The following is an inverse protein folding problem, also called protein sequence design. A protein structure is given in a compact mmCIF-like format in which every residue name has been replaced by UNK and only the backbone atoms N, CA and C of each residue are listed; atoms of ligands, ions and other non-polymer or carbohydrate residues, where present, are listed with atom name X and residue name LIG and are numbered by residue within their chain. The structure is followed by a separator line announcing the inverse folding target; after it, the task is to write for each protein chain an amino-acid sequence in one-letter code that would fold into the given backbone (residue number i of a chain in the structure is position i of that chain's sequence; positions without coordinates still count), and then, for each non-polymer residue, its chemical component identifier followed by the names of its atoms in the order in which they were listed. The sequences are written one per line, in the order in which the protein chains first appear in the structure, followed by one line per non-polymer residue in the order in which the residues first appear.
data_IF_543790224082
#
_entry.id   IF_543790224082
#
_cell.length_a   1.000
_cell.length_b   1.000
_cell.length_c   1.000
_cell.angle_alpha   90.00
_cell.angle_beta   90.00
_cell.angle_gamma   90.00
#
_symmetry.space_group_name_H-M   'P 1'
#
loop_
_entity.id
_entity.type
_entity.pdbx_description
1 polymer ?
#
# COMPACT_ATOMS: atom_id res chain seq x y z
N UNK A 1 -69.22 52.62 -0.62
CA UNK A 1 -69.53 53.48 0.41
C UNK A 1 -67.70 52.87 1.73
N UNK A 2 -67.32 53.83 1.93
CA UNK A 2 -66.10 53.45 2.78
C UNK A 2 -66.12 53.25 3.93
N UNK A 3 -65.21 52.60 4.92
CA UNK A 3 -63.78 53.33 5.26
C UNK A 3 -62.41 52.40 5.54
N UNK A 4 -61.13 52.81 5.26
CA UNK A 4 -60.14 53.50 6.20
C UNK A 4 -59.45 52.20 6.94
N UNK A 5 -58.39 52.15 7.41
CA UNK A 5 -56.87 52.98 7.70
C UNK A 5 -56.41 52.27 8.27
N UNK A 6 -54.95 51.99 8.26
CA UNK A 6 -53.96 52.05 8.61
C UNK A 6 -53.52 51.17 10.47
N UNK A 7 -52.12 51.46 10.13
CA UNK A 7 -50.90 50.86 11.37
C UNK A 7 -50.83 49.90 11.87
N UNK A 8 -49.34 49.46 11.67
CA UNK A 8 -48.28 49.56 12.38
C UNK A 8 -48.16 48.80 13.88
N UNK A 9 -46.85 47.71 13.84
CA UNK A 9 -46.13 47.64 15.23
C UNK A 9 -46.19 46.26 15.34
N UNK A 10 -44.96 45.98 15.22
CA UNK A 10 -43.88 45.29 16.30
C UNK A 10 -44.90 44.21 16.96
N UNK A 11 -43.91 43.28 17.28
CA UNK A 11 -43.88 42.07 18.35
C UNK A 11 -43.29 40.43 17.99
N UNK A 12 -42.03 40.61 19.30
CA UNK A 12 -41.36 39.36 19.05
C UNK A 12 -42.25 38.55 19.88
N UNK A 13 -42.13 37.42 20.05
CA UNK A 13 -42.79 36.46 20.68
C UNK A 13 -42.57 34.56 20.30
N UNK A 14 -41.20 34.79 21.46
CA UNK A 14 -40.82 32.85 21.60
C UNK A 14 -42.07 32.27 22.85
N UNK A 15 -41.84 31.08 22.66
CA UNK A 15 -42.45 29.72 23.50
C UNK A 15 -43.50 29.39 23.12
N UNK A 16 -43.27 27.19 22.48
CA UNK A 16 -42.63 26.45 23.40
C UNK A 16 -44.01 25.79 23.82
N UNK A 17 -43.82 24.63 23.33
CA UNK A 17 -44.51 23.21 23.82
C UNK A 17 -43.74 22.09 23.55
N UNK A 18 -42.75 21.83 24.29
CA UNK A 18 -42.45 20.06 24.50
C UNK A 18 -43.86 20.21 24.69
N UNK A 19 -44.16 19.03 23.98
CA UNK A 19 -45.29 17.54 24.56
C UNK A 19 -44.43 16.15 23.96
N UNK A 20 -43.60 15.33 25.16
CA UNK A 20 -43.90 13.88 25.27
C UNK A 20 -45.16 13.45 26.14
N UNK A 21 -45.53 12.24 24.91
CA UNK A 21 -46.11 11.42 25.80
C UNK A 21 -46.21 10.46 24.44
N UNK A 22 -45.52 9.23 23.80
CA UNK A 22 -45.92 8.28 24.76
C UNK A 22 -47.20 7.52 24.30
N UNK A 23 -48.00 6.72 23.19
CA UNK A 23 -48.66 5.94 23.42
C UNK A 23 -47.87 4.39 22.22
N UNK A 24 -47.95 3.60 22.98
CA UNK A 24 -47.68 2.31 22.30
C UNK A 24 -48.75 1.61 21.74
N UNK A 25 -48.58 1.50 20.05
CA UNK A 25 -49.43 0.73 19.08
C UNK A 25 -48.63 -0.33 17.86
N UNK A 26 -48.94 -1.41 18.53
CA UNK A 26 -48.38 -2.04 17.38
C UNK A 26 -47.79 -2.19 16.32
N UNK A 27 -46.54 -2.65 16.26
CA UNK A 27 -45.68 -3.30 15.32
C UNK A 27 -46.09 -2.67 14.06
N UNK A 28 -46.16 -1.87 13.73
CA UNK A 28 -46.17 -0.86 12.29
C UNK A 28 -45.09 -1.46 11.34
N UNK A 29 -44.94 -2.33 10.53
CA UNK A 29 -44.19 -2.73 9.63
C UNK A 29 -43.53 -1.21 8.79
N UNK A 30 -41.90 -1.33 8.91
CA UNK A 30 -41.15 -0.87 8.43
C UNK A 30 -41.84 -0.29 7.02
N UNK A 31 -41.91 1.53 6.54
CA UNK A 31 -42.23 1.68 5.30
C UNK A 31 -40.94 1.29 4.32
N UNK A 32 -41.99 0.86 3.52
CA UNK A 32 -40.87 0.32 2.15
C UNK A 32 -40.43 1.29 2.01
N UNK A 33 -38.85 0.83 1.70
CA UNK A 33 -37.96 1.95 1.35
C UNK A 33 -38.38 2.29 -0.02
N UNK A 34 -38.21 3.77 -0.23
CA UNK A 34 -38.61 4.60 -1.87
C UNK A 34 -37.21 3.98 -2.75
N UNK A 35 -38.47 3.37 -4.12
CA UNK A 35 -37.50 2.36 -4.82
C UNK A 35 -36.40 4.36 -5.61
N UNK A 36 -36.55 4.75 -5.22
CA UNK A 36 -35.53 5.85 -5.58
C UNK A 36 -35.20 6.76 -4.47
N UNK A 37 -33.55 7.87 -4.17
CA UNK A 37 -33.77 8.72 -4.10
C UNK A 37 -32.92 9.99 -5.02
N UNK A 38 -33.83 11.22 -4.49
CA UNK A 38 -32.99 12.30 -5.19
C UNK A 38 -32.10 12.93 -4.86
N UNK A 39 -31.11 12.73 -5.12
CA UNK A 39 -29.90 13.61 -4.80
C UNK A 39 -29.58 14.90 -5.80
N UNK A 40 -29.04 16.40 -4.91
CA UNK A 40 -28.46 17.51 -6.16
C UNK A 40 -27.03 16.97 -5.66
N UNK A 41 -26.72 16.90 -6.94
CA UNK A 41 -25.03 17.03 -7.40
C UNK A 41 -24.49 18.11 -7.32
N UNK A 42 -23.89 18.67 -6.79
CA UNK A 42 -23.17 20.00 -6.72
C UNK A 42 -21.62 19.63 -8.13
N UNK A 43 -22.17 19.48 -8.89
CA UNK A 43 -20.68 19.50 -10.14
C UNK A 43 -19.92 20.90 -10.54
N UNK A 44 -18.59 20.81 -10.22
CA UNK A 44 -17.66 21.74 -10.60
C UNK A 44 -17.34 21.10 -12.04
N UNK A 45 -17.26 22.00 -13.05
CA UNK A 45 -16.70 21.82 -14.69
C UNK A 45 -15.38 21.98 -14.14
N UNK A 46 -14.90 21.16 -15.49
CA UNK A 46 -13.38 21.03 -14.76
C UNK A 46 -12.75 22.27 -15.72
N UNK A 47 -13.47 23.03 -15.82
CA UNK A 47 -13.22 23.95 -17.08
C UNK A 47 -13.33 24.99 -16.54
N UNK A 48 -14.78 25.70 -15.68
CA UNK A 48 -14.97 26.99 -15.24
C UNK A 48 -15.37 27.12 -13.61
N UNK A 49 -14.85 26.98 -12.65
CA UNK A 49 -14.84 27.27 -11.06
C UNK A 49 -16.04 28.06 -10.82
N UNK A 50 -16.38 29.01 -11.79
CA UNK A 50 -17.78 29.92 -10.99
C UNK A 50 -18.90 29.35 -11.19
N UNK A 51 -18.87 28.08 -12.21
CA UNK A 51 -20.22 27.46 -12.89
C UNK A 51 -20.49 26.11 -12.25
N UNK A 52 -21.50 26.30 -10.76
CA UNK A 52 -22.20 25.55 -10.23
C UNK A 52 -23.17 24.88 -11.33
N UNK A 53 -23.34 23.61 -11.74
CA UNK A 53 -24.02 22.82 -12.56
C UNK A 53 -24.61 21.84 -11.50
N UNK A 54 -26.35 22.36 -11.06
CA UNK A 54 -26.77 21.42 -9.89
C UNK A 54 -27.92 20.21 -11.39
N UNK A 55 -26.38 19.04 -11.20
CA UNK A 55 -27.43 17.88 -11.80
C UNK A 55 -27.99 17.35 -10.75
N UNK A 56 -28.93 16.83 -11.32
CA UNK A 56 -30.44 16.08 -9.94
C UNK A 56 -29.73 14.37 -10.67
N UNK A 57 -29.40 14.12 -9.63
CA UNK A 57 -28.47 12.23 -9.48
C UNK A 57 -29.69 11.64 -8.72
N UNK A 58 -30.39 10.37 -9.49
CA UNK A 58 -31.92 9.37 -9.34
C UNK A 58 -30.87 8.22 -8.58
N UNK A 59 -30.73 7.95 -7.47
CA UNK A 59 -30.02 6.35 -6.48
C UNK A 59 -31.05 5.09 -7.02
N UNK A 60 -31.13 4.61 -7.77
CA UNK A 60 -32.06 3.46 -7.64
C UNK A 60 -31.97 2.41 -6.20
N UNK A 61 -32.68 2.22 -5.25
CA UNK A 61 -32.38 1.77 -3.97
C UNK A 61 -32.98 0.48 -3.93
N UNK A 62 -33.19 -0.31 -5.03
CA UNK A 62 -33.54 -1.95 -5.61
C UNK A 62 -32.68 -2.34 -6.13
N UNK A 63 -31.70 -1.54 -6.85
CA UNK A 63 -30.61 -2.30 -7.45
C UNK A 63 -29.07 -2.06 -7.02
N UNK A 64 -28.89 -1.24 -6.17
CA UNK A 64 -27.77 -0.84 -5.63
C UNK A 64 -26.83 -0.67 -6.47
N UNK A 65 -26.70 0.45 -7.57
CA UNK A 65 -25.69 0.87 -8.47
C UNK A 65 -24.70 1.59 -7.67
N UNK A 66 -23.90 1.47 -7.42
CA UNK A 66 -22.28 2.88 -6.87
C UNK A 66 -21.90 3.19 -8.27
N UNK A 67 -22.32 4.49 -8.13
CA UNK A 67 -21.36 5.23 -9.31
C UNK A 67 -19.93 5.78 -9.00
N UNK A 68 -19.20 5.09 -9.85
CA UNK A 68 -17.40 5.24 -9.64
C UNK A 68 -16.95 6.17 -10.13
N UNK A 69 -16.49 7.68 -9.91
CA UNK A 69 -15.98 8.59 -10.63
C UNK A 69 -14.52 8.38 -10.97
N UNK A 70 -14.17 7.84 -12.24
CA UNK A 70 -12.83 7.41 -12.57
C UNK A 70 -11.79 8.38 -12.69
N UNK A 71 -10.91 8.55 -12.50
CA UNK A 71 -9.95 9.50 -12.62
C UNK A 71 -9.53 10.62 -14.13
N UNK A 72 -10.34 9.80 -14.97
CA UNK A 72 -10.20 10.93 -16.22
C UNK A 72 -11.96 11.37 -16.21
N UNK A 73 -12.05 11.29 -15.39
CA UNK A 73 -14.12 11.99 -15.04
C UNK A 73 -14.82 11.42 -15.33
N UNK A 74 -14.80 9.92 -15.92
CA UNK A 74 -15.87 9.38 -16.21
C UNK A 74 -16.37 8.81 -15.73
N UNK A 75 -17.94 8.04 -15.53
CA UNK A 75 -18.69 7.75 -14.28
C UNK A 75 -18.62 6.25 -15.00
N UNK A 76 -18.44 5.32 -14.01
CA UNK A 76 -18.29 3.65 -14.52
C UNK A 76 -19.82 3.07 -13.65
N UNK A 77 -20.66 2.73 -14.07
CA UNK A 77 -21.62 2.02 -12.97
C UNK A 77 -21.43 0.55 -12.65
N UNK A 78 -21.37 0.17 -10.99
CA UNK A 78 -20.97 -1.38 -10.72
C UNK A 78 -22.68 -1.34 -10.24
N UNK A 79 -23.25 -2.81 -10.16
CA UNK A 79 -24.48 -3.06 -10.11
C UNK A 79 -24.02 -4.12 -8.13
N UNK A 80 -24.57 -3.82 -7.26
CA UNK A 80 -24.27 -4.52 -6.47
C UNK A 80 -24.71 -6.13 -6.61
N UNK A 81 -25.81 -5.78 -6.84
CA UNK A 81 -26.57 -7.53 -6.93
C UNK A 81 -25.82 -8.36 -8.40
N UNK A 82 -24.63 -7.61 -8.77
CA UNK A 82 -23.95 -8.68 -9.68
C UNK A 82 -23.44 -9.48 -8.89
N UNK A 83 -22.51 -11.04 -9.20
CA UNK A 83 -21.53 -11.25 -8.93
C UNK A 83 -20.18 -10.75 -8.98
N UNK A 84 -19.81 -10.15 -9.21
CA UNK A 84 -18.60 -9.00 -8.76
C UNK A 84 -19.33 -8.34 -7.89
N UNK A 85 -20.40 -7.53 -7.83
CA UNK A 85 -20.59 -6.71 -6.53
C UNK A 85 -20.93 -6.96 -5.32
N UNK A 86 -21.31 -8.09 -5.33
CA UNK A 86 -21.58 -9.33 -4.05
C UNK A 86 -20.37 -9.69 -3.85
N UNK A 87 -19.35 -9.80 -4.44
CA UNK A 87 -18.29 -10.29 -4.37
C UNK A 87 -16.86 -9.24 -3.66
N UNK A 88 -16.96 -7.72 -3.95
CA UNK A 88 -16.57 -6.56 -3.72
C UNK A 88 -17.14 -6.29 -2.19
N UNK A 89 -18.28 -6.79 -1.75
CA UNK A 89 -18.25 -6.19 -0.16
C UNK A 89 -18.80 -8.18 0.35
N UNK A 90 -18.15 -9.07 0.16
CA UNK A 90 -18.85 -10.47 0.63
C UNK A 90 -17.44 -10.28 1.72
N UNK A 91 -18.16 -9.46 2.85
CA UNK A 91 -17.53 -10.03 4.00
C UNK A 91 -17.14 -10.82 4.65
N UNK A 92 -15.84 -11.53 4.88
CA UNK A 92 -16.25 -13.25 5.21
C UNK A 92 -16.40 -13.32 6.97
N UNK A 93 -16.57 -14.12 7.54
CA UNK A 93 -16.26 -14.45 9.11
C UNK A 93 -15.04 -14.11 10.14
N UNK A 94 -14.52 -14.26 8.99
CA UNK A 94 -12.76 -14.40 9.01
C UNK A 94 -12.84 -12.69 9.40
N UNK A 95 -13.05 -12.03 8.53
CA UNK A 95 -13.13 -9.76 8.14
C UNK A 95 -13.91 -9.78 9.38
N UNK A 96 -14.97 -10.31 9.56
CA UNK A 96 -15.85 -9.67 10.74
C UNK A 96 -15.05 -10.45 12.29
N UNK A 97 -14.30 -11.46 12.48
CA UNK A 97 -13.45 -12.02 13.66
C UNK A 97 -12.89 -10.41 13.83
N UNK A 98 -11.99 -10.00 12.87
CA UNK A 98 -10.79 -9.40 13.02
C UNK A 98 -11.35 -8.06 13.24
N UNK A 99 -12.43 -7.50 12.34
CA UNK A 99 -13.41 -6.45 12.99
C UNK A 99 -13.76 -6.37 14.40
N UNK A 100 -14.54 -7.61 15.12
CA UNK A 100 -14.81 -7.63 16.63
C UNK A 100 -13.53 -7.36 17.32
N UNK A 101 -12.22 -8.17 16.89
CA UNK A 101 -11.09 -8.00 17.76
C UNK A 101 -11.24 -6.52 18.18
N UNK A 102 -11.53 -5.49 16.90
CA UNK A 102 -11.23 -4.24 17.41
C UNK A 102 -12.63 -2.98 17.79
N UNK A 103 -13.93 -4.03 17.28
CA UNK A 103 -15.14 -3.01 17.83
C UNK A 103 -16.08 -3.98 18.80
N UNK A 104 -16.03 -4.67 19.43
CA UNK A 104 -16.29 -5.77 20.78
C UNK A 104 -17.74 -5.84 20.33
N UNK A 105 -18.21 -6.38 19.15
CA UNK A 105 -19.46 -6.59 18.69
C UNK A 105 -19.98 -7.88 19.52
N UNK A 106 -20.96 -8.08 19.90
CA UNK A 106 -21.72 -9.26 20.45
C UNK A 106 -22.67 -9.99 19.65
N UNK A 107 -22.14 -11.50 19.71
CA UNK A 107 -22.51 -12.35 18.40
C UNK A 107 -22.80 -13.56 18.98
N UNK A 108 -23.26 -13.82 20.06
CA UNK A 108 -23.79 -14.64 20.76
C UNK A 108 -25.22 -15.10 20.46
N UNK A 109 -26.47 -14.39 19.94
CA UNK A 109 -27.20 -14.80 19.47
C UNK A 109 -27.36 -15.37 17.94
N UNK A 110 -26.11 -15.42 17.14
CA UNK A 110 -26.05 -16.10 15.91
C UNK A 110 -26.27 -17.52 15.65
N UNK A 111 -27.37 -18.17 14.84
CA UNK A 111 -26.68 -19.84 14.79
C UNK A 111 -25.43 -20.23 13.95
N UNK A 112 -25.20 -21.67 14.30
CA UNK A 112 -24.06 -22.07 13.82
C UNK A 112 -23.95 -22.16 12.45
N UNK A 113 -23.70 -21.68 11.85
CA UNK A 113 -23.12 -21.32 10.76
C UNK A 113 -22.16 -22.85 9.61
N UNK A 114 -22.21 -23.60 9.86
CA UNK A 114 -21.21 -24.22 9.82
C UNK A 114 -20.11 -24.65 9.25
N UNK A 115 -19.12 -25.32 8.67
CA UNK A 115 -17.85 -25.45 8.51
C UNK A 115 -17.43 -24.21 7.38
N UNK A 116 -16.80 -23.18 8.08
CA UNK A 116 -16.53 -21.97 7.01
C UNK A 116 -15.52 -22.40 5.91
N UNK A 117 -16.26 -22.60 4.27
CA UNK A 117 -14.99 -22.92 3.43
C UNK A 117 -13.77 -21.69 3.52
N UNK A 118 -13.04 -22.00 3.26
CA UNK A 118 -11.35 -21.20 2.86
C UNK A 118 -11.72 -20.01 2.06
N UNK A 119 -11.95 -18.60 2.54
CA UNK A 119 -11.47 -17.92 1.65
C UNK A 119 -10.96 -17.69 -0.01
N UNK A 120 -11.34 -17.72 -0.70
CA UNK A 120 -10.52 -17.52 -2.08
C UNK A 120 -9.88 -16.23 -1.64
N UNK A 121 -8.28 -16.43 -2.21
CA UNK A 121 -7.24 -15.59 -1.91
C UNK A 121 -7.87 -14.16 -3.43
N UNK A 122 -7.69 -12.90 -2.02
CA UNK A 122 -8.12 -11.72 -2.77
C UNK A 122 -7.24 -11.19 -3.95
N UNK A 123 -7.61 -10.65 -5.08
CA UNK A 123 -7.31 -9.73 -6.11
C UNK A 123 -5.66 -9.81 -5.17
N UNK A 124 -5.76 -8.78 -4.69
CA UNK A 124 -4.70 -8.26 -3.69
C UNK A 124 -3.35 -9.43 -3.73
N UNK A 125 -3.84 -10.58 -2.95
CA UNK A 125 -2.99 -11.74 -2.67
C UNK A 125 -2.57 -12.61 -3.34
N UNK A 126 -3.07 -12.72 -4.76
CA UNK A 126 -2.83 -13.11 -6.05
C UNK A 126 -2.19 -12.39 -6.53
N UNK A 127 -1.73 -11.22 -6.78
CA UNK A 127 -0.80 -10.40 -7.16
C UNK A 127 0.42 -10.26 -6.55
N UNK A 128 0.13 -10.09 -5.05
CA UNK A 128 1.26 -10.55 -4.39
C UNK A 128 2.09 -11.93 -4.41
N UNK A 129 1.35 -12.87 -4.52
CA UNK A 129 2.09 -14.25 -4.61
C UNK A 129 2.49 -14.49 -6.48
N UNK A 130 1.98 -13.70 -7.29
CA UNK A 130 2.40 -13.85 -8.63
C UNK A 130 4.09 -13.25 -8.87
N UNK A 131 4.11 -11.67 -7.77
CA UNK A 131 5.39 -11.01 -8.21
C UNK A 131 6.06 -11.78 -7.02
N UNK A 132 5.73 -12.41 -6.01
CA UNK A 132 7.03 -12.95 -5.22
C UNK A 132 7.51 -14.40 -6.24
N UNK A 133 6.53 -14.98 -7.07
CA UNK A 133 7.11 -16.29 -7.84
C UNK A 133 7.78 -15.76 -8.72
N UNK A 134 7.95 -13.91 -9.39
CA UNK A 134 8.63 -13.49 -10.09
C UNK A 134 10.03 -12.58 -9.63
N UNK A 135 10.46 -13.30 -8.36
CA UNK A 135 11.38 -12.82 -7.20
C UNK A 135 12.71 -13.80 -7.51
N UNK A 136 14.23 -13.28 -8.33
CA UNK A 136 15.03 -13.97 -8.51
C UNK A 136 15.95 -13.61 -7.13
N UNK A 137 16.97 -14.64 -7.49
CA UNK A 137 18.56 -13.99 -6.39
C UNK A 137 18.99 -13.18 -6.98
N UNK A 138 19.67 -12.14 -6.13
CA UNK A 138 20.77 -11.45 -7.03
C UNK A 138 21.79 -11.71 -7.14
N UNK A 139 22.04 -11.61 -8.38
CA UNK A 139 23.14 -12.46 -9.61
C UNK A 139 24.46 -11.26 -9.76
N UNK A 140 25.94 -11.42 -9.53
CA UNK A 140 27.06 -10.50 -9.64
C UNK A 140 26.65 -10.07 -11.12
N UNK A 141 25.97 -10.46 -11.86
CA UNK A 141 26.08 -10.28 -13.29
C UNK A 141 27.23 -9.97 -14.14
N UNK A 142 28.64 -10.62 -14.02
CA UNK A 142 30.10 -10.93 -14.47
C UNK A 142 29.78 -11.93 -15.59
N UNK A 143 30.74 -11.03 -16.59
CA UNK A 143 30.62 -12.07 -17.71
C UNK A 143 31.46 -13.80 -17.49
N UNK A 144 31.07 -14.81 -18.22
CA UNK A 144 32.14 -15.87 -17.69
C UNK A 144 33.40 -16.45 -17.71
N UNK A 145 34.02 -15.08 -18.67
CA UNK A 145 35.47 -14.73 -18.92
C UNK A 145 36.14 -13.81 -17.58
N UNK A 146 35.22 -13.51 -16.75
CA UNK A 146 35.85 -12.36 -15.88
C UNK A 146 36.74 -13.12 -15.11
N UNK A 147 37.65 -12.96 -14.77
CA UNK A 147 39.01 -12.97 -13.43
C UNK A 147 39.19 -11.74 -12.83
N UNK A 148 39.41 -12.04 -10.94
CA UNK A 148 39.17 -10.70 -10.33
C UNK A 148 41.05 -10.54 -10.38
N UNK A 149 41.69 -9.08 -10.76
CA UNK A 149 42.98 -8.97 -10.29
C UNK A 149 42.86 -8.32 -8.85
N UNK A 150 43.59 -8.73 -7.90
CA UNK A 150 43.69 -8.43 -6.20
C UNK A 150 43.58 -7.30 -6.21
N UNK A 151 44.26 -6.59 -7.13
CA UNK A 151 45.03 -4.93 -7.21
C UNK A 151 43.91 -3.76 -7.61
N UNK A 152 42.54 -4.77 -8.17
CA UNK A 152 41.93 -3.85 -8.67
C UNK A 152 40.73 -3.10 -6.75
N UNK A 153 40.85 -4.03 -6.07
CA UNK A 153 40.36 -3.56 -4.83
C UNK A 153 40.75 -3.55 -3.57
N UNK A 154 40.35 -2.19 -3.48
CA UNK A 154 41.17 -1.52 -2.59
C UNK A 154 40.76 -0.84 -1.55
N UNK A 155 39.87 -2.11 -1.07
CA UNK A 155 39.07 -1.72 0.93
C UNK A 155 37.77 -1.38 0.30
N UNK A 156 36.86 -2.19 1.31
CA UNK A 156 35.40 -1.66 1.33
C UNK A 156 35.19 -1.42 2.75
N UNK A 157 34.17 -0.46 3.10
CA UNK A 157 33.39 0.35 4.61
C UNK A 157 31.75 0.03 4.09
N UNK A 158 31.58 -0.47 5.36
CA UNK A 158 30.33 -0.45 5.56
C UNK A 158 29.53 -0.03 6.44
N UNK A 159 28.14 0.81 6.56
CA UNK A 159 27.74 2.02 7.14
C UNK A 159 26.21 2.18 7.42
N UNK A 160 25.83 1.60 8.45
CA UNK A 160 24.48 2.16 9.06
C UNK A 160 23.83 2.92 8.14
N UNK A 161 23.01 3.43 7.64
CA UNK A 161 22.18 4.51 7.27
C UNK A 161 21.01 5.03 7.98
N UNK A 162 20.87 5.17 9.31
CA UNK A 162 19.37 5.45 9.90
C UNK A 162 19.73 4.39 11.43
N UNK A 163 18.26 4.89 12.21
CA UNK A 163 18.25 4.32 12.99
C UNK A 163 17.45 3.38 13.47
N UNK A 164 17.37 2.16 12.62
CA UNK A 164 16.92 1.10 12.72
C UNK A 164 16.67 0.73 14.37
N UNK A 165 15.18 0.13 14.23
CA UNK A 165 14.81 -0.57 15.65
C UNK A 165 15.00 -2.58 15.29
N UNK A 166 15.05 -2.84 16.52
CA UNK A 166 15.66 -3.87 16.49
C UNK A 166 14.36 -4.73 15.53
N UNK A 167 14.52 -5.41 14.52
CA UNK A 167 13.68 -6.07 14.13
C UNK A 167 13.17 -5.41 12.73
N UNK A 168 13.55 -4.42 12.58
CA UNK A 168 12.99 -3.90 11.12
C UNK A 168 14.42 -3.34 10.22
N UNK A 169 13.74 -3.30 8.70
CA UNK A 169 14.59 -3.27 7.68
C UNK A 169 15.58 -1.89 7.81
N UNK A 170 16.85 -2.32 8.06
CA UNK A 170 17.97 -1.33 8.14
C UNK A 170 18.46 -1.17 6.77
N UNK A 171 18.57 0.11 6.63
CA UNK A 171 19.33 0.90 5.71
C UNK A 171 20.85 0.44 5.72
N UNK A 172 21.84 0.04 4.76
CA UNK A 172 23.50 0.09 5.16
C UNK A 172 23.71 0.63 3.28
N UNK A 173 24.94 1.66 3.89
CA UNK A 173 25.93 1.52 2.36
C UNK A 173 27.15 1.28 2.53
N UNK A 174 27.64 0.57 1.90
CA UNK A 174 28.95 0.30 1.10
C UNK A 174 29.37 0.93 0.09
N UNK A 175 30.65 1.35 0.66
CA UNK A 175 31.50 2.21 0.39
C UNK A 175 32.59 1.36 -0.41
N UNK A 176 33.07 1.25 -1.38
CA UNK A 176 34.08 0.57 -2.31
C UNK A 176 35.11 1.20 -3.19
N UNK A 177 36.17 1.27 -2.46
CA UNK A 177 37.13 1.50 -3.53
C UNK A 177 37.85 0.88 -4.43
N UNK A 178 38.36 1.23 -5.47
CA UNK A 178 38.57 0.14 -6.62
C UNK A 178 39.67 1.21 -7.49
N UNK A 179 40.90 0.32 -8.05
CA UNK A 179 41.26 1.03 -8.65
C UNK A 179 40.77 1.78 -9.82
N UNK A 180 41.21 3.23 -10.55
CA UNK A 180 40.82 3.69 -11.97
C UNK A 180 40.70 3.02 -13.05
N UNK A 181 39.24 2.85 -13.52
CA UNK A 181 39.33 1.69 -15.18
C UNK A 181 38.15 0.36 -14.49
N UNK A 182 37.98 0.16 -13.49
CA UNK A 182 37.11 -0.72 -13.22
C UNK A 182 35.56 -0.73 -13.48
N UNK A 183 35.13 -1.58 -14.30
CA UNK A 183 33.66 -1.46 -14.41
C UNK A 183 32.49 -1.24 -13.51
N UNK A 184 31.45 -0.86 -13.75
CA UNK A 184 30.53 -0.75 -13.07
C UNK A 184 29.47 -1.72 -12.35
N UNK A 185 29.69 -3.37 -13.14
CA UNK A 185 29.36 -4.16 -12.82
C UNK A 185 30.45 -5.08 -12.03
N UNK A 186 31.76 -4.64 -11.73
CA UNK A 186 32.57 -5.57 -11.47
C UNK A 186 32.87 -4.71 -9.71
N UNK A 187 32.55 -3.18 -9.96
CA UNK A 187 32.48 -2.24 -8.82
C UNK A 187 31.32 -2.53 -8.16
N UNK A 188 30.57 -2.76 -8.45
CA UNK A 188 28.71 -3.38 -7.51
C UNK A 188 29.13 -4.53 -7.28
N UNK A 189 30.02 -5.88 -8.04
CA UNK A 189 29.76 -6.83 -7.17
C UNK A 189 30.84 -6.83 -5.97
N UNK A 190 31.69 -6.40 -5.91
CA UNK A 190 32.46 -6.05 -4.94
C UNK A 190 32.15 -5.42 -3.87
N UNK A 191 31.01 -4.06 -3.86
CA UNK A 191 30.73 -3.66 -3.12
C UNK A 191 29.42 -4.94 -2.75
N UNK A 192 28.87 -6.07 -3.25
CA UNK A 192 27.67 -6.61 -3.02
C UNK A 192 28.34 -7.87 -1.87
N UNK A 193 29.79 -8.35 -2.63
CA UNK A 193 30.55 -9.05 -1.78
C UNK A 193 30.86 -9.05 -0.58
N UNK A 194 31.67 -6.86 -0.29
CA UNK A 194 31.88 -6.80 0.91
C UNK A 194 30.36 -6.66 1.64
N UNK A 195 29.07 -6.47 1.47
CA UNK A 195 28.04 -6.63 2.40
C UNK A 195 28.11 -7.76 2.53
N UNK A 196 27.74 -9.19 1.76
CA UNK A 196 27.72 -10.22 2.59
C UNK A 196 28.33 -10.82 3.40
N UNK A 197 29.88 -10.09 3.41
CA UNK A 197 30.31 -10.46 4.60
C UNK A 197 30.78 -9.77 5.73
N UNK A 198 29.58 -8.65 5.66
CA UNK A 198 29.77 -8.12 6.96
C UNK A 198 28.41 -8.36 6.97
N UNK A 199 26.90 -9.15 6.35
CA UNK A 199 26.23 -9.32 6.74
C UNK A 199 26.22 -10.53 7.42
N UNK A 200 26.70 -11.55 6.88
CA UNK A 200 27.31 -13.03 7.61
C UNK A 200 27.48 -12.41 9.36
N UNK A 201 28.24 -11.63 9.24
CA UNK A 201 28.94 -11.55 10.64
C UNK A 201 27.92 -11.24 11.63
N UNK A 202 26.40 -10.03 11.34
CA UNK A 202 25.26 -9.88 11.85
C UNK A 202 24.33 -10.44 12.04
N UNK A 203 24.77 -11.93 11.29
CA UNK A 203 23.66 -13.02 11.15
C UNK A 203 22.64 -12.62 10.72
N UNK A 204 22.76 -11.50 9.39
CA UNK A 204 21.10 -11.16 8.35
C UNK A 204 21.12 -11.68 7.37
N UNK A 205 20.17 -12.03 6.77
CA UNK A 205 20.21 -13.34 5.38
C UNK A 205 19.80 -13.17 4.40
N UNK A 206 19.19 -11.89 4.09
CA UNK A 206 18.46 -11.38 3.33
C UNK A 206 19.04 -9.30 2.56
N UNK A 207 19.54 -9.03 1.74
CA UNK A 207 19.75 -7.49 1.48
C UNK A 207 18.71 -7.18 0.08
N UNK A 208 18.32 -6.03 0.17
CA UNK A 208 17.72 -5.87 -1.22
C UNK A 208 18.51 -4.60 -1.94
N UNK A 209 19.04 -4.61 -2.60
CA UNK A 209 19.62 -3.41 -3.44
C UNK A 209 18.68 -2.18 -3.87
N UNK A 210 18.87 -0.85 -3.37
CA UNK A 210 18.32 0.06 -3.64
C UNK A 210 19.34 1.02 -4.56
N UNK A 211 20.28 1.20 -4.68
CA UNK A 211 21.14 2.17 -5.68
C UNK A 211 22.41 1.80 -5.34
N UNK A 212 23.37 2.02 -6.46
CA UNK A 212 24.78 1.98 -6.93
C UNK A 212 24.73 3.88 -7.67
N UNK A 213 25.90 4.52 -7.04
CA UNK A 213 26.51 5.78 -7.34
C UNK A 213 28.00 5.63 -7.46
N UNK A 214 28.47 5.81 -8.24
CA UNK A 214 30.09 5.99 -9.20
C UNK A 214 30.20 7.52 -9.26
N UNK A 215 31.93 7.32 -8.19
CA UNK A 215 32.49 8.60 -8.12
C UNK A 215 34.60 8.31 -8.91
N UNK A 216 34.66 9.13 -8.84
CA UNK A 216 36.01 9.66 -9.32
C UNK A 216 36.76 10.63 -8.15
N UNK A 217 37.11 9.63 -7.30
CA UNK A 217 37.87 10.89 -6.12
C UNK A 217 40.04 10.64 -5.83
N UNK A 218 40.23 11.48 -5.85
CA UNK A 218 42.06 11.67 -5.41
C UNK A 218 42.32 10.30 -6.52
N UNK A 219 41.98 10.56 -8.08
CA UNK A 219 42.77 9.64 -9.10
C UNK A 219 41.90 8.23 -8.69
N UNK A 220 41.09 7.99 -7.76
CA UNK A 220 40.75 6.57 -7.43
C UNK A 220 39.00 6.67 -8.07
N UNK A 221 38.51 5.09 -8.11
CA UNK A 221 37.01 4.77 -8.43
C UNK A 221 36.42 4.60 -6.89
N UNK A 222 35.56 5.19 -6.49
CA UNK A 222 34.58 5.05 -5.34
C UNK A 222 33.41 4.55 -5.49
N UNK A 223 32.71 3.66 -5.29
CA UNK A 223 31.49 3.29 -5.63
C UNK A 223 30.48 2.53 -3.89
N UNK A 224 29.73 3.76 -4.28
CA UNK A 224 28.35 3.62 -3.09
C UNK A 224 27.41 2.96 -3.36
N UNK A 225 26.96 2.07 -2.74
CA UNK A 225 26.10 0.93 -2.90
C UNK A 225 25.24 1.24 -2.05
N UNK A 226 23.74 1.55 -1.41
CA UNK A 226 22.97 0.94 -0.52
C UNK A 226 22.06 0.03 -0.84
N UNK A 227 21.49 -0.63 0.16
CA UNK A 227 20.95 -1.72 0.53
C UNK A 227 19.88 -1.44 1.79
N UNK A 228 19.21 -2.59 1.71
CA UNK A 228 18.03 -2.95 2.80
C UNK A 228 18.54 -4.15 3.48
N UNK A 229 18.79 -4.17 4.46
CA UNK A 229 18.73 -5.92 5.17
C UNK A 229 17.68 -6.55 6.14
N UNK A 230 17.47 -7.65 5.75
CA UNK A 230 16.09 -8.00 6.20
C UNK A 230 16.40 -9.19 7.01
N UNK A 231 15.82 -10.19 8.12
CA UNK A 231 16.10 -11.19 8.40
C UNK A 231 15.03 -12.14 7.75
N UNK A 232 14.24 -11.46 7.49
CA UNK A 232 12.61 -12.49 6.39
C UNK A 232 13.26 -12.05 4.49
N UNK A 233 12.88 -13.00 4.13
CA UNK A 233 12.98 -12.61 2.32
C UNK A 233 12.12 -11.44 2.03
N UNK A 234 12.25 -9.86 1.69
CA UNK A 234 11.97 -9.01 1.51
C UNK A 234 11.51 -8.73 0.18
N UNK A 235 10.39 -8.32 -0.49
CA UNK A 235 9.77 -8.27 -1.33
C UNK A 235 10.68 -7.34 -2.55
N UNK A 236 10.80 -8.22 -3.34
CA UNK A 236 11.39 -7.21 -4.86
C UNK A 236 11.79 -8.67 -5.67
N UNK A 237 11.92 -7.87 -7.07
CA UNK A 237 12.23 -8.74 -8.30
C UNK A 237 13.66 -9.62 -7.99
N UNK A 238 14.34 -8.76 -6.95
CA UNK A 238 16.30 -9.12 -6.74
C UNK A 238 16.48 -9.13 -5.54
N UNK A 239 16.68 -10.44 -5.19
CA UNK A 239 16.70 -10.38 -3.89
C UNK A 239 18.19 -10.68 -3.49
N UNK A 240 19.23 -10.42 -2.57
CA UNK A 240 20.72 -10.90 -2.22
C UNK A 240 20.10 -12.25 -0.99
N UNK A 241 20.66 -13.12 -0.94
CA UNK A 241 20.92 -13.76 0.45
C UNK A 241 22.29 -14.24 0.43
N UNK A 242 22.70 -14.03 1.75
CA UNK A 242 24.33 -13.93 2.38
C UNK A 242 24.80 -15.13 1.93
N UNK A 243 24.34 -16.20 2.29
CA UNK A 243 25.30 -17.40 2.08
C UNK A 243 25.56 -17.67 0.02
N UNK A 244 24.50 -17.44 -0.40
CA UNK A 244 24.54 -17.71 -2.25
C UNK A 244 25.42 -16.80 -2.41
N UNK A 245 25.57 -15.57 -2.05
CA UNK A 245 26.31 -14.02 -2.38
C UNK A 245 27.77 -14.46 -2.33
N UNK A 246 28.17 -14.91 -0.76
CA UNK A 246 29.47 -15.26 -0.37
C UNK A 246 29.96 -16.21 -1.28
N UNK A 247 29.09 -17.31 -1.37
CA UNK A 247 29.78 -18.70 -2.33
C UNK A 247 30.12 -18.11 -3.81
N UNK A 248 29.32 -17.33 -4.45
CA UNK A 248 29.84 -16.40 -5.66
C UNK A 248 30.43 -15.89 -5.79
N UNK A 249 31.44 -14.71 -4.63
CA UNK A 249 32.10 -14.15 -4.39
C UNK A 249 33.45 -14.99 -4.68
N UNK A 250 33.14 -16.04 -3.59
CA UNK A 250 34.45 -17.23 -3.41
C UNK A 250 35.05 -17.77 -4.61
N UNK A 251 33.59 -17.88 -5.87
CA UNK A 251 33.86 -18.90 -6.97
C UNK A 251 34.60 -17.67 -8.05
N UNK A 252 34.08 -16.00 -8.20
CA UNK A 252 34.49 -15.60 -8.99
C UNK A 252 36.02 -14.73 -8.34
N UNK A 253 36.28 -15.07 -7.46
CA UNK A 253 37.92 -14.75 -6.81
C UNK A 253 37.67 -13.46 -6.70
N UNK A 254 36.51 -12.69 -6.11
CA UNK A 254 36.21 -11.08 -5.53
C UNK A 254 36.28 -11.45 -4.34
N UNK A 255 37.03 -10.52 -3.46
CA UNK A 255 37.21 -10.30 -1.96
C UNK A 255 35.71 -9.57 -1.82
N UNK A 256 35.68 -10.63 0.06
CA UNK A 256 34.84 -10.21 0.25
C UNK A 256 34.75 -9.33 1.63
N UNK A 257 36.03 -8.36 1.23
CA UNK A 257 36.21 -7.73 2.08
C UNK A 257 37.32 -8.13 3.31
#
# INVERSE_FOLDING_TARGET
MRPRLALLLIGIGALGLLAACSEDKGAARPQPKPPELGVAVLQSDAGSPNKKVLTRGRISTKSGEILILEPDGSVTEMALDSPEGRNAFAVSEADLLALNANLELDLSGLPDMGPVKPREPTAQEKALADFAARTRPLRLNLPATFEADPKDYQGAQVATLGNGRKGEDSLVEVTANLRPGVDGGTAFAYATCALASWAEAKGTLYARHIRTLRDKRNGKMVVGSVFTLSEKKPMGLTVMTTKETLQECKARGIPAA
#
